data_IF_799903789759
#
_entry.id   IF_799903789759
#
_cell.length_a   1.000
_cell.length_b   1.000
_cell.length_c   1.000
_cell.angle_alpha   90.00
_cell.angle_beta   90.00
_cell.angle_gamma   90.00
#
_symmetry.space_group_name_H-M   'P 1'
#
loop_
_entity.id
_entity.type
_entity.pdbx_description
1 polymer ?
#
# COMPACT_ATOMS: atom_id res chain seq x y z
N UNK A 1 -1.74 4.48 17.61
CA UNK A 1 -2.85 4.68 17.24
C UNK A 1 -3.80 4.80 18.39
N UNK A 2 -4.27 3.68 18.95
CA UNK A 2 -5.09 3.74 19.97
C UNK A 2 -4.92 4.52 21.18
N UNK A 3 -3.83 4.32 21.81
CA UNK A 3 -3.18 5.36 22.93
C UNK A 3 -3.59 6.66 22.53
N UNK A 4 -2.95 7.29 21.10
CA UNK A 4 -3.14 8.64 20.64
C UNK A 4 -4.70 8.72 21.26
N UNK A 5 -5.69 8.09 20.52
CA UNK A 5 -7.26 8.67 20.62
C UNK A 5 -7.93 8.48 21.92
N UNK A 6 -7.19 7.44 22.74
CA UNK A 6 -7.74 7.20 24.02
C UNK A 6 -6.83 8.29 25.57
N UNK A 7 -6.06 8.92 24.90
CA UNK A 7 -5.76 10.19 25.67
C UNK A 7 -6.44 11.12 26.24
N UNK A 8 -7.93 11.33 25.46
CA UNK A 8 -9.22 12.34 26.01
C UNK A 8 -8.53 13.62 25.04
N UNK A 9 -7.01 13.79 25.00
CA UNK A 9 -6.58 15.03 23.92
C UNK A 9 -6.59 15.44 22.82
N UNK A 10 -6.92 16.58 22.03
CA UNK A 10 -6.72 16.27 20.13
C UNK A 10 -5.59 15.80 20.16
N UNK A 11 -6.27 14.59 18.43
CA UNK A 11 -4.74 13.38 18.20
C UNK A 11 -5.04 13.95 16.84
N UNK A 12 -3.87 14.03 16.08
CA UNK A 12 -3.67 13.16 14.86
C UNK A 12 -3.66 12.05 14.67
N UNK A 13 -3.56 11.23 14.09
CA UNK A 13 -3.23 9.71 13.85
C UNK A 13 -3.17 9.13 13.21
N UNK A 14 -2.49 8.38 12.10
CA UNK A 14 -2.25 7.69 11.11
C UNK A 14 -2.67 6.38 11.86
N UNK A 15 -3.58 5.87 9.92
CA UNK A 15 -4.58 4.96 10.18
C UNK A 15 -3.55 3.71 9.70
N UNK A 16 -3.86 2.11 9.90
CA UNK A 16 -3.50 0.98 8.69
C UNK A 16 -3.91 1.22 7.90
N UNK A 17 -3.28 0.82 6.40
CA UNK A 17 -3.46 0.86 4.73
C UNK A 17 -3.55 -0.52 4.15
N UNK A 18 -4.18 -0.97 3.27
CA UNK A 18 -3.63 -1.97 2.49
C UNK A 18 -3.99 -1.61 0.78
N UNK A 19 -3.29 -1.16 0.42
CA UNK A 19 -3.28 -0.12 -0.85
C UNK A 19 -3.27 -1.13 -1.96
N UNK A 20 -4.27 -1.02 -3.00
CA UNK A 20 -4.61 -2.00 -4.36
C UNK A 20 -4.14 -1.11 -4.97
N UNK A 21 -3.22 -1.76 -6.19
CA UNK A 21 -3.12 -1.44 -7.24
C UNK A 21 -3.90 -1.72 -8.42
N UNK A 22 -4.78 -1.25 -9.36
CA UNK A 22 -5.85 -2.10 -10.44
C UNK A 22 -4.24 -1.24 -11.93
N UNK A 23 -4.29 -2.22 -13.03
CA UNK A 23 -3.62 -2.49 -14.09
C UNK A 23 -4.24 -2.68 -15.16
N UNK A 24 -5.17 -1.93 -15.86
CA UNK A 24 -5.70 -2.16 -17.17
C UNK A 24 -5.28 -2.38 -18.42
N UNK A 25 -5.63 -2.92 -19.42
CA UNK A 25 -5.15 -3.12 -20.92
C UNK A 25 -5.17 -1.78 -21.45
N UNK A 26 -5.14 -0.66 -21.23
CA UNK A 26 -4.66 0.95 -21.37
C UNK A 26 -3.45 1.42 -20.77
N UNK A 27 -3.19 0.49 -19.60
CA UNK A 27 -1.97 1.18 -19.33
C UNK A 27 -0.61 1.08 -20.13
N UNK A 28 0.40 2.13 -19.83
CA UNK A 28 1.76 1.42 -20.05
C UNK A 28 2.78 0.74 -19.38
N UNK A 29 2.72 -0.68 -20.10
CA UNK A 29 2.76 -1.92 -19.16
C UNK A 29 4.69 -1.80 -18.81
N UNK A 30 5.49 -1.37 -19.85
CA UNK A 30 6.76 -1.11 -19.26
C UNK A 30 7.05 -0.07 -17.96
N UNK A 31 6.35 0.51 -17.90
CA UNK A 31 6.09 2.02 -17.05
C UNK A 31 5.24 1.50 -16.06
N UNK A 32 4.52 0.85 -15.51
CA UNK A 32 3.27 0.19 -14.64
C UNK A 32 4.30 -0.78 -13.83
N UNK A 33 4.43 -1.86 -14.48
CA UNK A 33 5.81 -2.40 -13.89
C UNK A 33 6.88 -1.67 -13.08
N UNK A 34 7.49 -1.18 -13.80
CA UNK A 34 8.80 -0.68 -12.98
C UNK A 34 8.26 -0.14 -12.07
N UNK A 35 7.27 0.95 -12.35
CA UNK A 35 6.52 2.01 -11.39
C UNK A 35 6.35 1.05 -9.73
N UNK A 36 5.36 -0.03 -9.90
CA UNK A 36 4.65 -1.25 -8.99
C UNK A 36 5.78 -1.69 -8.13
N UNK A 37 7.16 -1.94 -8.70
CA UNK A 37 8.02 -2.88 -7.95
C UNK A 37 8.91 -1.26 -7.14
N UNK A 38 9.21 -0.30 -8.04
CA UNK A 38 10.05 0.92 -7.09
C UNK A 38 9.04 1.20 -5.96
N UNK A 39 7.67 1.16 -6.60
CA UNK A 39 7.12 1.81 -4.55
C UNK A 39 6.77 0.93 -4.17
N UNK A 40 6.96 -0.82 -4.25
CA UNK A 40 6.91 -1.84 -3.65
C UNK A 40 7.65 -1.96 -2.95
N UNK A 41 8.96 -2.29 -3.35
CA UNK A 41 10.46 -2.18 -2.76
C UNK A 41 10.81 -0.96 -2.03
N UNK A 42 10.01 0.35 -1.95
CA UNK A 42 10.92 1.16 -0.87
C UNK A 42 10.69 1.18 -0.04
N UNK A 43 11.40 1.19 0.84
CA UNK A 43 11.72 1.23 2.23
C UNK A 43 11.47 -0.10 2.40
N UNK A 44 11.65 -1.55 1.32
CA UNK A 44 11.24 -2.68 2.19
C UNK A 44 9.50 -2.87 2.10
N UNK A 45 8.77 -2.27 1.80
CA UNK A 45 7.40 -1.68 1.89
C UNK A 45 6.78 -1.62 2.94
N UNK A 46 7.86 -0.92 3.94
CA UNK A 46 7.10 -0.38 5.76
C UNK A 46 6.58 1.05 5.37
N UNK A 47 6.52 1.68 3.82
CA UNK A 47 5.73 2.94 3.82
C UNK A 47 3.71 2.47 4.20
N UNK A 48 3.19 3.03 4.71
CA UNK A 48 1.69 2.09 4.48
C UNK A 48 1.06 2.87 3.01
N UNK A 49 1.82 3.73 2.44
CA UNK A 49 1.15 4.18 1.16
C UNK A 49 1.73 3.00 0.50
N UNK A 50 2.70 2.10 0.21
CA UNK A 50 3.36 1.10 -0.61
C UNK A 50 2.48 0.38 -1.10
N UNK A 51 2.41 0.24 -2.60
CA UNK A 51 1.76 -0.84 -3.12
C UNK A 51 1.25 -2.56 -2.28
N UNK A 52 0.37 -2.91 -1.81
CA UNK A 52 0.21 -4.16 -1.30
C UNK A 52 -0.16 -5.38 -1.93
N UNK A 53 -1.19 -5.10 -3.06
CA UNK A 53 -1.73 -6.02 -3.85
C UNK A 53 -2.21 -5.43 -5.39
N UNK A 54 -2.03 -6.32 -6.61
CA UNK A 54 -2.07 -5.68 -7.65
C UNK A 54 -3.31 -6.46 -8.34
N UNK A 55 -4.23 -5.73 -9.04
CA UNK A 55 -5.69 -6.47 -9.90
C UNK A 55 -5.07 -6.47 -11.13
N UNK A 56 -4.55 -7.12 -11.95
CA UNK A 56 -4.25 -7.39 -12.96
C UNK A 56 -5.32 -7.48 -14.18
N UNK A 57 -5.48 -6.81 -15.37
CA UNK A 57 -6.52 -7.73 -16.20
C UNK A 57 -5.88 -9.12 -16.72
N UNK A 58 -6.40 -10.06 -17.03
CA UNK A 58 -5.94 -11.36 -17.73
C UNK A 58 -5.33 -11.35 -18.71
N UNK A 59 -5.47 -10.19 -19.53
CA UNK A 59 -4.37 -9.99 -21.20
C UNK A 59 -3.27 -9.42 -20.98
N UNK A 60 -3.14 -8.64 -19.82
CA UNK A 60 -1.71 -8.19 -19.66
C UNK A 60 -0.95 -8.41 -19.08
N UNK A 61 -1.56 -9.40 -18.06
CA UNK A 61 -1.18 -9.92 -16.35
C UNK A 61 0.52 -10.67 -16.73
N UNK A 62 0.36 -11.53 -18.06
CA UNK A 62 1.79 -12.13 -18.05
C UNK A 62 3.15 -11.14 -18.50
N UNK A 63 2.59 -10.14 -19.42
CA UNK A 63 3.45 -9.10 -19.45
C UNK A 63 3.98 -7.92 -18.65
N UNK A 64 2.83 -7.80 -17.86
CA UNK A 64 3.30 -7.02 -16.41
C UNK A 64 4.04 -7.88 -15.66
N UNK A 65 3.77 -9.41 -15.07
CA UNK A 65 4.79 -10.03 -14.46
C UNK A 65 6.20 -10.37 -14.96
N UNK A 66 6.16 -10.47 -16.63
CA UNK A 66 7.59 -10.33 -17.24
C UNK A 66 8.49 -8.72 -16.69
N UNK A 67 8.18 -7.82 -17.03
CA UNK A 67 8.57 -6.45 -16.75
C UNK A 67 8.60 -6.23 -15.16
N UNK A 68 7.95 -6.90 -14.15
CA UNK A 68 8.51 -6.69 -13.07
C UNK A 68 9.50 -7.51 -12.77
N UNK A 69 9.58 -8.56 -13.47
CA UNK A 69 10.85 -9.54 -13.33
C UNK A 69 12.45 -8.72 -14.10
N UNK A 70 12.06 -7.75 -14.87
CA UNK A 70 13.03 -6.99 -15.40
C UNK A 70 13.64 -5.95 -14.52
N UNK A 71 12.93 -5.91 -13.51
CA UNK A 71 12.73 -4.65 -12.42
C UNK A 71 13.55 -5.22 -11.07
N UNK A 72 13.60 -6.59 -10.76
CA UNK A 72 13.97 -6.80 -9.98
C UNK A 72 13.07 -7.60 -8.88
N UNK A 73 11.86 -8.04 -9.28
CA UNK A 73 10.91 -8.95 -8.87
C UNK A 73 11.54 -10.59 -9.30
N UNK A 74 11.66 -10.74 -7.70
CA UNK A 74 11.58 -12.49 -7.91
C UNK A 74 9.93 -13.70 -7.71
N UNK A 75 9.20 -14.05 -9.24
CA UNK A 75 8.23 -15.08 -9.19
C UNK A 75 8.42 -15.92 -8.23
N UNK A 76 7.77 -16.53 -6.99
CA UNK A 76 7.53 -17.63 -6.53
C UNK A 76 6.35 -18.47 -7.46
N UNK A 77 6.12 -19.54 -6.55
CA UNK A 77 4.83 -20.71 -7.34
C UNK A 77 4.34 -20.50 -5.81
N UNK A 78 2.35 -21.06 -6.50
CA UNK A 78 1.32 -20.56 -5.36
C UNK A 78 2.11 -21.53 -3.93
N UNK A 79 2.88 -22.57 -4.18
CA UNK A 79 2.66 -23.37 -2.77
C UNK A 79 3.97 -22.87 -2.01
N UNK A 80 4.96 -22.06 -2.86
CA UNK A 80 6.05 -21.32 -1.98
C UNK A 80 5.17 -20.12 -1.29
N UNK A 81 4.44 -19.41 -1.72
CA UNK A 81 3.41 -18.18 -1.81
C UNK A 81 3.01 -19.20 -0.08
N UNK A 82 2.33 -20.04 -0.50
CA UNK A 82 1.87 -20.65 1.09
C UNK A 82 2.77 -20.94 1.99
N UNK A 83 3.81 -21.21 1.89
CA UNK A 83 4.77 -21.61 2.65
C UNK A 83 5.19 -20.62 3.59
N UNK A 84 5.44 -19.45 2.66
CA UNK A 84 5.90 -18.12 2.78
C UNK A 84 5.18 -17.46 3.42
N UNK A 85 3.65 -17.81 3.09
CA UNK A 85 2.44 -16.83 4.50
C UNK A 85 2.41 -17.32 5.61
N UNK A 86 2.66 -19.09 6.10
CA UNK A 86 2.71 -19.77 7.06
C UNK A 86 3.79 -18.92 8.06
N UNK A 87 5.29 -18.70 7.46
CA UNK A 87 6.37 -17.76 8.19
C UNK A 87 6.19 -16.23 8.53
N UNK A 88 5.74 -15.78 7.56
CA UNK A 88 5.56 -14.50 7.69
C UNK A 88 4.52 -13.89 8.55
N UNK A 89 3.52 -14.83 8.50
CA UNK A 89 1.95 -14.55 9.52
C UNK A 89 1.78 -15.78 10.60
N UNK A 90 1.96 -14.79 11.69
CA UNK A 90 1.68 -15.43 12.76
C UNK A 90 0.69 -15.83 13.27
N UNK A 91 0.19 -16.77 14.15
CA UNK A 91 -1.64 -16.63 14.21
C UNK A 91 -1.40 -15.79 15.86
N UNK A 92 -2.23 -14.61 16.28
CA UNK A 92 -2.40 -13.88 17.18
C UNK A 92 -3.57 -14.26 18.18
N UNK A 93 -3.55 -14.75 19.26
CA UNK A 93 -5.10 -15.27 20.07
C UNK A 93 -5.48 -13.62 20.73
N UNK A 94 -6.44 -12.82 20.66
CA UNK A 94 -7.20 -11.97 21.20
C UNK A 94 -6.92 -11.93 22.96
N UNK A 95 -5.92 -11.65 23.89
CA UNK A 95 -6.94 -12.56 25.27
C UNK A 95 -7.88 -12.30 25.62
N UNK A 96 -8.81 -11.24 25.18
CA UNK A 96 -10.29 -10.31 25.70
C UNK A 96 -11.24 -11.44 24.95
N UNK A 97 -11.39 -11.69 23.73
CA UNK A 97 -12.08 -12.15 22.82
C UNK A 97 -11.84 -13.84 22.10
N UNK A 98 -10.77 -14.23 22.35
CA UNK A 98 -10.51 -15.45 22.09
C UNK A 98 -10.27 -15.60 20.55
N UNK A 99 -10.77 -14.50 19.77
CA UNK A 99 -10.58 -14.26 18.17
C UNK A 99 -9.07 -14.58 18.39
N UNK A 100 -8.78 -15.45 17.28
CA UNK A 100 -7.43 -15.67 16.36
C UNK A 100 -7.50 -15.36 14.91
N UNK A 101 -6.42 -14.35 15.12
CA UNK A 101 -6.32 -13.44 13.81
C UNK A 101 -4.79 -13.34 13.12
N UNK A 102 -4.69 -14.33 11.71
CA UNK A 102 -3.20 -13.61 11.35
C UNK A 102 -2.29 -12.19 11.43
N UNK A 103 -1.17 -12.12 12.32
CA UNK A 103 -0.97 -10.86 12.15
C UNK A 103 0.72 -11.32 11.79
N UNK A 104 1.24 -9.88 11.10
CA UNK A 104 2.77 -10.24 10.85
C UNK A 104 3.49 -10.69 11.67
N UNK A 105 4.69 -11.57 11.16
CA UNK A 105 5.68 -11.94 12.03
C UNK A 105 6.55 -10.39 11.71
N UNK A 106 6.72 -9.84 13.58
CA UNK A 106 8.13 -9.06 13.62
C UNK A 106 9.16 -9.25 12.91
N UNK A 107 9.58 -10.33 12.86
CA UNK A 107 10.79 -10.58 12.54
C UNK A 107 11.19 -10.49 10.82
N UNK A 108 10.21 -10.83 10.39
CA UNK A 108 9.98 -10.32 9.11
C UNK A 108 9.82 -9.06 8.55
N UNK A 109 8.65 -8.00 9.24
CA UNK A 109 8.70 -6.84 8.93
C UNK A 109 9.67 -5.96 8.61
N UNK A 110 9.81 -5.10 7.19
CA UNK A 110 10.95 -4.40 6.16
C UNK A 110 12.26 -5.40 6.16
N UNK A 111 12.07 -6.67 6.15
CA UNK A 111 13.49 -7.32 5.57
C UNK A 111 13.59 -7.54 4.00
N UNK A 112 14.67 -7.24 3.64
CA UNK A 112 14.96 -7.52 1.97
C UNK A 112 14.51 -8.65 1.36
N UNK A 113 13.86 -8.72 0.32
CA UNK A 113 13.21 -10.00 -0.81
C UNK A 113 14.39 -11.14 -0.10
N UNK A 114 15.91 -10.99 -0.49
CA UNK A 114 16.38 -12.44 -0.59
C UNK A 114 16.35 -13.17 1.10
N UNK A 115 16.55 -12.25 2.13
CA UNK A 115 16.15 -12.79 3.60
C UNK A 115 14.86 -13.59 3.78
N UNK A 116 13.82 -13.27 3.22
CA UNK A 116 12.13 -13.55 3.11
C UNK A 116 12.64 -14.77 2.40
N UNK A 117 13.20 -14.98 1.16
CA UNK A 117 13.26 -16.18 0.18
C UNK A 117 13.64 -17.03 0.75
N UNK A 118 15.27 -17.02 1.59
CA UNK A 118 15.94 -17.66 1.89
C UNK A 118 15.23 -18.22 3.21
N UNK A 119 14.44 -17.96 3.02
CA UNK A 119 13.42 -18.85 4.79
C UNK A 119 12.45 -19.88 3.99
N UNK A 120 12.18 -20.05 2.94
CA UNK A 120 11.68 -20.69 1.87
C UNK A 120 12.54 -21.94 0.76
N UNK A 121 13.90 -21.65 1.58
CA UNK A 121 14.97 -22.29 0.62
C UNK A 121 15.71 -21.74 -0.58
N UNK A 122 15.04 -20.63 -1.28
CA UNK A 122 15.58 -19.83 -2.07
C UNK A 122 16.50 -18.63 -2.29
N UNK A 123 17.43 -19.34 -2.62
CA UNK A 123 18.80 -17.64 -2.38
C UNK A 123 18.77 -17.07 -3.65
N UNK A 124 18.62 -16.15 -3.60
CA UNK A 124 18.92 -15.10 -4.79
C UNK A 124 19.89 -13.71 -4.27
N UNK A 125 20.58 -13.15 -5.29
CA UNK A 125 21.26 -11.98 -4.60
C UNK A 125 20.45 -10.29 -4.19
N UNK A 126 21.47 -8.92 -4.12
CA UNK A 126 20.94 -8.55 -3.29
C UNK A 126 19.75 -7.81 -4.72
N UNK A 127 20.17 -8.09 -6.11
CA UNK A 127 19.23 -7.31 -7.30
C UNK A 127 17.71 -7.49 -7.27
N UNK A 128 17.42 -8.42 -6.21
CA UNK A 128 16.00 -9.10 -5.97
C UNK A 128 15.46 -7.83 -4.91
N UNK A 129 14.69 -6.85 -5.24
CA UNK A 129 14.43 -5.96 -4.52
C UNK A 129 12.69 -6.29 -3.86
N UNK A 130 11.83 -6.83 -4.42
CA UNK A 130 11.07 -7.27 -4.14
C UNK A 130 10.03 -9.04 -4.79
N UNK A 131 9.38 -9.37 -3.81
CA UNK A 131 9.08 -11.09 -3.98
C UNK A 131 7.42 -10.78 -4.60
N UNK A 132 7.23 -11.84 -5.74
CA UNK A 132 5.81 -11.57 -6.82
C UNK A 132 4.88 -12.76 -6.53
N UNK A 133 4.46 -12.95 -6.53
CA UNK A 133 2.92 -14.53 -6.82
C UNK A 133 1.86 -13.97 -7.43
N UNK A 134 1.53 -14.76 -7.97
CA UNK A 134 -0.13 -14.92 -8.36
C UNK A 134 -0.57 -15.83 -7.34
N UNK A 135 -2.38 -15.54 -6.86
CA UNK A 135 -2.74 -15.71 -5.69
C UNK A 135 -4.47 -15.47 -5.86
N UNK A 136 -5.09 -16.24 -5.35
CA UNK A 136 -6.47 -15.65 -5.45
C UNK A 136 -6.61 -14.99 -4.38
N UNK A 137 -7.36 -14.09 -4.09
CA UNK A 137 -8.27 -12.80 -3.29
C UNK A 137 -8.16 -13.20 -2.23
N UNK A 138 -8.63 -14.69 -1.95
CA UNK A 138 -8.62 -14.51 -0.12
C UNK A 138 -7.37 -15.23 0.36
N UNK A 139 -5.53 -15.01 -0.74
CA UNK A 139 -4.90 -15.51 0.08
C UNK A 139 -4.84 -14.17 0.87
N UNK A 140 -3.87 -14.82 1.80
CA UNK A 140 -3.49 -13.86 3.22
C UNK A 140 -2.45 -13.29 2.89
N UNK A 141 -1.75 -13.24 1.45
CA UNK A 141 -1.25 -12.02 1.20
C UNK A 141 -2.06 -10.94 0.85
N UNK A 142 -2.91 -10.93 0.19
CA UNK A 142 -4.06 -10.16 -0.45
C UNK A 142 -4.87 -9.21 0.89
N UNK A 143 -4.90 -10.05 1.59
CA UNK A 143 -5.76 -9.29 3.04
C UNK A 143 -5.03 -9.09 4.04
N UNK A 144 -3.81 -9.06 4.26
CA UNK A 144 -3.32 -8.34 5.40
C UNK A 144 -2.12 -7.17 4.78
N UNK A 145 -1.74 -6.13 5.45
CA UNK A 145 -1.03 -5.24 5.29
C UNK A 145 0.39 -5.98 5.65
N UNK A 146 1.24 -6.24 4.84
CA UNK A 146 2.21 -7.34 5.14
C UNK A 146 4.09 -6.58 5.68
N UNK A 147 3.70 -5.27 5.48
CA UNK A 147 5.01 -4.30 5.76
C UNK A 147 6.75 -5.17 5.83
N UNK A 148 6.35 -5.62 4.18
CA UNK A 148 7.48 -6.42 3.45
C UNK A 148 7.36 -6.10 2.29
N UNK A 149 8.63 -6.29 1.36
CA UNK A 149 8.16 -6.53 -0.64
C UNK A 149 7.84 -7.51 -0.61
N UNK A 150 6.66 -8.27 -0.49
CA UNK A 150 5.84 -9.28 -0.89
C UNK A 150 4.46 -8.74 -1.61
N UNK A 151 4.45 -8.99 -3.20
CA UNK A 151 3.45 -8.16 -3.96
C UNK A 151 2.52 -9.47 -4.59
N UNK A 152 1.33 -10.00 -3.86
CA UNK A 152 0.26 -10.81 -4.60
C UNK A 152 0.00 -9.98 -6.00
N UNK A 153 -0.50 -10.97 -6.62
CA UNK A 153 -1.24 -10.40 -7.91
C UNK A 153 -2.23 -11.58 -8.08
N UNK A 154 -3.43 -10.69 -8.29
CA UNK A 154 -4.53 -10.97 -8.80
C UNK A 154 -4.91 -10.66 -10.07
N UNK A 155 -5.49 -11.98 -10.67
CA UNK A 155 -6.07 -11.85 -11.66
C UNK A 155 -7.19 -11.53 -12.07
N UNK A 156 -7.53 -10.43 -13.05
CA UNK A 156 -9.38 -10.12 -13.31
C UNK A 156 -9.67 -9.86 -14.55
N UNK A 157 -11.09 -9.98 -14.75
CA UNK A 157 -11.35 -9.79 -15.92
C UNK A 157 -11.50 -8.72 -17.04
N UNK A 158 -12.23 -7.90 -15.93
CA UNK A 158 -12.94 -6.40 -16.20
C UNK A 158 -12.22 -5.36 -15.22
N UNK A 159 -13.00 -4.49 -15.41
CA UNK A 159 -12.87 -3.15 -14.33
C UNK A 159 -13.44 -3.12 -13.33
N UNK A 160 -15.01 -4.22 -13.56
CA UNK A 160 -16.10 -4.23 -12.52
C UNK A 160 -15.31 -5.09 -11.66
N UNK A 161 -15.34 -5.92 -11.66
CA UNK A 161 -14.31 -6.79 -10.86
C UNK A 161 -13.22 -6.47 -10.30
N UNK A 162 -12.05 -5.70 -11.02
CA UNK A 162 -10.98 -5.10 -10.70
C UNK A 162 -11.11 -4.15 -9.16
N UNK A 163 -12.74 -3.20 -9.48
CA UNK A 163 -12.81 -2.31 -8.71
C UNK A 163 -13.60 -2.91 -7.59
N UNK A 164 -14.18 -4.32 -7.85
CA UNK A 164 -15.11 -4.62 -6.49
C UNK A 164 -13.63 -5.53 -5.36
N UNK A 165 -12.86 -5.89 -6.35
CA UNK A 165 -12.07 -7.17 -5.51
C UNK A 165 -10.97 -5.68 -4.87
N UNK A 166 -10.66 -4.83 -5.38
CA UNK A 166 -9.59 -3.76 -5.21
C UNK A 166 -10.15 -2.86 -3.96
N UNK A 167 -11.78 -2.69 -3.64
CA UNK A 167 -12.27 -1.89 -2.81
C UNK A 167 -12.90 -2.49 -1.45
N UNK A 168 -12.75 -4.28 -1.54
CA UNK A 168 -12.96 -5.10 -0.94
C UNK A 168 -11.24 -5.06 0.15
N UNK A 169 -10.03 -5.46 -0.55
CA UNK A 169 -8.86 -5.53 -0.29
C UNK A 169 -8.38 -4.09 0.47
N UNK A 170 -9.47 -3.18 0.30
CA UNK A 170 -8.77 -1.95 1.22
C UNK A 170 -9.23 -2.09 2.30
N UNK A 171 -10.15 -2.74 2.75
CA UNK A 171 -10.89 -2.74 3.75
C UNK A 171 -11.64 -1.24 4.82
N UNK A 172 -11.53 -0.45 4.16
CA UNK A 172 -12.12 0.43 4.27
C UNK A 172 -11.19 1.64 5.08
N UNK A 173 -10.14 0.96 4.95
CA UNK A 173 -8.78 2.26 5.33
C UNK A 173 -9.07 3.30 5.14
N UNK A 174 -9.24 3.64 3.65
CA UNK A 174 -9.61 4.91 2.97
C UNK A 174 -8.64 5.66 3.27
N UNK A 175 -7.22 4.97 3.01
CA UNK A 175 -6.09 5.27 3.13
C UNK A 175 -5.04 5.78 1.44
N UNK A 176 -4.87 4.57 0.76
CA UNK A 176 -4.08 5.15 -0.54
C UNK A 176 -4.60 3.86 -1.13
N UNK A 177 -4.71 4.44 -3.07
CA UNK A 177 -4.94 3.12 -4.18
C UNK A 177 -4.17 4.07 -5.16
N UNK A 178 -3.64 2.70 -5.84
CA UNK A 178 -3.34 2.97 -7.05
C UNK A 178 -3.53 2.60 -8.65
N UNK A 179 -3.49 3.09 -9.03
CA UNK A 179 -3.89 2.88 -10.79
C UNK A 179 -2.85 3.06 -11.99
N UNK A 180 -2.93 1.93 -12.81
CA UNK A 180 -2.27 2.29 -13.78
C UNK A 180 -3.16 2.16 -15.58
N UNK A 181 -3.32 3.08 -15.92
CA UNK A 181 -4.47 3.37 -16.77
C UNK A 181 -4.48 4.79 -17.55
N UNK A 182 -4.59 4.30 -19.00
CA UNK A 182 -5.45 5.52 -20.08
C UNK A 182 -6.76 6.13 -20.14
N UNK A 183 -7.45 5.10 -19.46
CA UNK A 183 -8.75 5.20 -19.40
C UNK A 183 -9.48 5.90 -18.18
N UNK A 184 -9.91 6.84 -18.62
CA UNK A 184 -10.39 8.37 -17.65
C UNK A 184 -11.37 7.66 -16.75
N UNK A 185 -12.50 7.25 -17.63
CA UNK A 185 -13.65 6.49 -17.11
C UNK A 185 -13.05 5.26 -15.93
N UNK A 186 -12.34 4.32 -16.47
CA UNK A 186 -11.88 3.60 -15.12
C UNK A 186 -11.52 4.41 -14.14
N UNK A 187 -10.60 5.07 -14.47
CA UNK A 187 -9.46 6.04 -13.01
C UNK A 187 -10.76 6.41 -12.27
N UNK A 188 -11.64 7.42 -13.05
CA UNK A 188 -12.62 8.41 -12.41
C UNK A 188 -13.63 7.16 -11.68
N UNK A 189 -13.99 5.71 -12.24
CA UNK A 189 -14.77 5.31 -11.23
C UNK A 189 -14.07 4.46 -10.03
N UNK A 190 -13.02 3.62 -10.02
CA UNK A 190 -12.20 3.40 -9.29
C UNK A 190 -12.12 4.46 -8.32
N UNK A 191 -11.34 5.73 -8.52
CA UNK A 191 -11.08 6.67 -6.94
C UNK A 191 -12.45 7.06 -6.34
N UNK A 192 -13.32 7.31 -7.31
CA UNK A 192 -15.07 7.37 -6.54
C UNK A 192 -15.36 5.99 -5.68
N UNK A 193 -15.08 5.02 -6.17
CA UNK A 193 -15.47 3.75 -5.47
C UNK A 193 -14.51 3.42 -3.89
N UNK A 194 -13.26 3.54 -4.25
CA UNK A 194 -12.11 3.19 -3.58
C UNK A 194 -12.23 4.50 -1.86
N UNK A 195 -12.30 6.08 -2.78
CA UNK A 195 -12.93 7.14 -1.70
C UNK A 195 -11.32 7.11 -1.13
N UNK A 196 -10.28 7.17 -1.30
CA UNK A 196 -8.78 6.55 -0.29
C UNK A 196 -8.65 8.53 -0.64
N UNK A 197 -7.92 8.64 0.97
CA UNK A 197 -7.18 10.34 1.02
C UNK A 197 -6.02 10.31 -0.15
N UNK A 198 -5.28 9.30 -0.49
CA UNK A 198 -4.16 9.30 -2.11
C UNK A 198 -4.88 8.94 -2.75
N UNK A 199 -4.81 9.32 -3.84
CA UNK A 199 -5.38 8.33 -5.31
C UNK A 199 -3.48 8.32 -6.13
N UNK A 200 -3.30 7.67 -6.51
CA UNK A 200 -1.69 8.18 -7.51
C UNK A 200 -2.40 7.16 -8.54
N UNK A 201 -1.80 8.05 -10.01
CA UNK A 201 -2.17 7.35 -11.44
C UNK A 201 -0.90 7.76 -11.63
N UNK A 202 -0.23 6.26 -12.32
CA UNK A 202 0.56 6.09 -13.70
C UNK A 202 1.99 6.90 -12.75
N UNK A 203 2.27 6.22 -11.91
CA UNK A 203 3.00 6.47 -11.10
C UNK A 203 3.70 5.59 -9.44
N UNK A 204 4.98 5.60 -8.96
CA UNK A 204 4.82 4.81 -8.06
C UNK A 204 4.56 5.64 -6.64
N UNK A 205 4.18 4.75 -5.51
CA UNK A 205 3.37 5.04 -4.58
C UNK A 205 4.05 6.09 -4.05
N UNK A 206 5.45 6.44 -3.74
CA UNK A 206 5.74 7.59 -3.19
C UNK A 206 5.40 8.58 -4.07
N UNK A 207 5.26 8.73 -4.51
CA UNK A 207 4.58 9.74 -5.59
C UNK A 207 3.64 10.43 -4.73
N UNK A 208 2.33 10.08 -4.31
CA UNK A 208 1.21 9.80 -3.52
C UNK A 208 1.90 11.05 -1.64
N UNK A 209 3.26 11.12 -1.53
CA UNK A 209 3.79 11.54 -0.56
C UNK A 209 4.92 12.75 -0.74
N UNK A 210 4.52 12.82 -2.28
CA UNK A 210 5.70 14.12 -2.68
C UNK A 210 7.09 14.03 -2.96
N UNK A 211 7.16 12.63 -3.57
CA UNK A 211 8.54 12.53 -3.67
C UNK A 211 8.40 12.56 -5.53
N UNK A 212 8.79 12.58 -6.21
CA UNK A 212 8.37 12.90 -7.88
C UNK A 212 6.94 12.65 -8.35
N UNK A 213 5.68 13.32 -7.46
CA UNK A 213 4.36 13.61 -7.43
C UNK A 213 4.14 15.40 -7.65
N UNK A 214 3.25 15.60 -7.51
CA UNK A 214 2.70 16.90 -7.22
C UNK A 214 2.47 16.98 -5.81
N UNK A 215 2.55 18.52 -5.16
CA UNK A 215 1.86 18.41 -3.61
C UNK A 215 2.86 18.79 -2.71
N UNK A 216 3.02 18.71 -1.24
CA UNK A 216 3.93 18.77 -0.48
C UNK A 216 4.16 17.89 0.14
N UNK A 217 5.37 17.69 0.75
CA UNK A 217 5.78 16.14 0.95
C UNK A 217 4.78 15.60 2.74
N UNK A 218 4.81 15.06 2.71
CA UNK A 218 3.98 14.29 3.88
C UNK A 218 4.36 12.42 4.28
N UNK A 219 4.12 12.63 5.27
CA UNK A 219 4.69 10.54 6.11
C UNK A 219 3.24 10.62 7.23
N UNK A 220 2.22 11.51 7.37
CA UNK A 220 0.94 10.99 8.25
C UNK A 220 0.14 11.29 7.58
N UNK A 221 -0.34 9.85 7.34
CA UNK A 221 -2.33 10.43 6.63
C UNK A 221 -3.06 10.07 7.45
N UNK A 222 -3.85 11.10 8.30
CA UNK A 222 -4.16 10.65 9.13
C UNK A 222 -5.54 10.77 8.81
N UNK A 223 -6.15 9.53 7.96
CA UNK A 223 -7.61 9.10 8.03
C UNK A 223 -8.56 8.67 8.91
N UNK A 224 -7.84 8.42 10.08
CA UNK A 224 -8.59 8.22 11.11
C UNK A 224 -9.36 8.87 12.11
N UNK A 225 -8.34 10.37 11.99
CA UNK A 225 -8.55 11.49 12.42
C UNK A 225 -9.30 12.75 12.43
N UNK A 226 -9.66 12.30 10.69
CA UNK A 226 -10.28 12.99 9.42
C UNK A 226 -9.29 14.21 9.12
N UNK A 227 -7.60 14.57 9.71
CA UNK A 227 -6.95 15.51 8.49
C UNK A 227 -6.38 14.80 7.61
N UNK A 228 -7.08 13.58 6.82
CA UNK A 228 -6.30 13.37 5.91
C UNK A 228 -4.85 13.33 5.57
N UNK A 229 -4.35 13.94 4.37
CA UNK A 229 -3.18 14.43 4.51
C UNK A 229 -2.45 16.01 4.41
N UNK A 230 -1.61 15.42 5.66
CA UNK A 230 -1.05 16.01 6.73
C UNK A 230 0.03 17.24 6.15
N UNK A 231 0.04 18.11 6.82
CA UNK A 231 1.65 18.98 6.77
C UNK A 231 1.96 20.00 8.21
N UNK A 232 3.16 20.22 8.43
CA UNK A 232 3.47 21.28 9.03
C UNK A 232 2.31 21.76 9.96
N UNK A 233 1.11 22.82 9.10
CA UNK A 233 0.49 23.27 9.83
C UNK A 233 -0.76 22.57 10.64
N UNK A 234 -0.57 21.36 10.24
CA UNK A 234 -1.69 20.90 10.81
C UNK A 234 -1.09 20.26 12.36
N UNK A 235 -0.04 20.33 12.55
CA UNK A 235 0.82 20.22 13.55
C UNK A 235 0.95 21.83 14.59
N UNK A 236 0.34 23.02 14.06
CA UNK A 236 0.12 24.36 14.61
C UNK A 236 -1.34 24.27 15.37
N UNK A 237 -1.59 25.29 15.85
CA UNK A 237 -2.63 25.90 15.93
C UNK A 237 -3.33 27.11 15.63
N UNK A 238 -4.24 27.78 15.76
CA UNK A 238 -4.75 29.03 14.75
C UNK A 238 -4.52 29.49 15.79
N UNK A 239 -4.31 31.06 16.18
CA UNK A 239 -3.97 32.36 17.17
C UNK A 239 -4.82 33.66 16.53
N UNK A 240 -5.71 33.75 17.16
CA UNK A 240 -6.24 35.11 16.88
C UNK A 240 -5.27 36.44 17.69
N UNK A 241 -4.82 37.48 17.21
CA UNK A 241 -4.16 38.56 17.48
C UNK A 241 -4.94 39.72 16.73
N UNK A 242 -6.22 40.02 18.11
CA UNK A 242 -6.84 41.33 17.64
C UNK A 242 -5.82 42.68 18.16
N UNK A 243 -5.98 43.73 17.42
CA UNK A 243 -4.94 44.72 17.91
C UNK A 243 -5.63 45.74 17.93
N UNK A 244 -5.88 46.96 18.72
CA UNK A 244 -6.27 48.40 18.90
C UNK A 244 -4.82 49.40 19.09
N UNK A 245 -5.19 50.24 19.12
CA UNK A 245 -3.86 51.14 19.18
C UNK A 245 -2.34 50.22 18.45
N UNK A 246 -0.99 50.86 19.44
CA UNK A 246 0.35 50.15 19.54
C UNK A 246 0.15 48.80 20.13
N UNK A 247 1.11 47.68 19.31
CA UNK A 247 0.94 46.61 19.60
C UNK A 247 2.39 46.28 18.90
N UNK A 248 2.92 45.25 19.59
CA UNK A 248 4.02 44.67 19.28
C UNK A 248 3.78 43.44 19.04
N UNK A 249 4.42 42.22 17.89
CA UNK A 249 4.23 40.87 17.44
C UNK A 249 5.46 40.46 18.00
N UNK A 250 5.11 39.57 18.91
CA UNK A 250 6.42 38.59 19.37
C UNK A 250 6.25 37.43 18.58
#
# INVERSE_FOLDING_TARGET
>A
VKSVLSSGKKAIGAGAGNPPVIVDDTADIRKAGKDIIDGCSFDNNLPCIAEKEVFAFKNIADELISVMKENGAYRITSEQADRLAEIVLAEAKNPKTGIVKKVVSRECVGRDAAVLLKKIGVNVGPEIRCIICETAFEHPFVQNELMMPILPIVRVSDIDEAIDLAVKAEHGCRHTAHMHSKNIDHLTRFARAVETTIFVKNAPSYAGIGFGGEGHTTFTIAGPTGEGLTSARSFTRYRRCVMADSFRII
#
